data_IF_912518617355
#
_entry.id   IF_912518617355
#
_cell.length_a   1.000
_cell.length_b   1.000
_cell.length_c   1.000
_cell.angle_alpha   90.00
_cell.angle_beta   90.00
_cell.angle_gamma   90.00
#
_symmetry.space_group_name_H-M   'P 1'
#
loop_
_entity.id
_entity.type
_entity.pdbx_description
1 polymer ?
#
# COMPACT_ATOMS: atom_id res chain seq x y z
N UNK A 1 -1.10 12.02 -3.91
CA UNK A 1 0.25 11.61 -4.03
C UNK A 1 0.45 10.42 -2.83
N UNK A 2 1.08 9.61 -3.17
CA UNK A 2 1.21 8.18 -2.29
C UNK A 2 2.86 8.73 -1.68
N UNK A 3 3.16 7.66 -0.77
CA UNK A 3 4.57 8.08 0.48
C UNK A 3 5.55 7.03 -0.56
N UNK A 4 5.46 6.59 -1.82
CA UNK A 4 6.15 5.87 -2.33
C UNK A 4 7.73 5.99 -2.44
N UNK A 5 8.90 5.83 -2.78
CA UNK A 5 10.13 5.86 -3.19
C UNK A 5 11.02 4.57 -3.48
N UNK A 6 11.68 5.31 -4.56
CA UNK A 6 12.54 3.93 -4.76
C UNK A 6 14.04 4.42 -4.17
N UNK A 7 15.03 3.30 -3.33
CA UNK A 7 15.71 3.23 -2.76
C UNK A 7 16.76 2.03 -2.96
N UNK A 8 17.99 1.96 -3.62
CA UNK A 8 19.13 0.78 -3.81
C UNK A 8 17.86 -0.52 -4.39
N UNK A 9 17.31 -0.03 -5.70
CA UNK A 9 16.94 -0.63 -6.16
C UNK A 9 15.66 -1.33 -6.04
N UNK A 10 14.89 -0.83 -4.98
CA UNK A 10 13.86 -1.47 -3.87
C UNK A 10 12.75 -0.54 -3.91
N UNK A 11 11.93 -1.17 -4.07
CA UNK A 11 10.23 -0.16 -3.97
C UNK A 11 10.04 0.12 -2.61
N UNK A 12 10.18 1.79 -1.72
CA UNK A 12 9.78 2.16 -0.11
C UNK A 12 7.86 2.33 0.03
N UNK A 13 7.16 1.49 0.10
CA UNK A 13 5.75 1.29 -0.56
C UNK A 13 5.52 2.52 0.68
N UNK A 14 5.99 2.55 1.68
CA UNK A 14 5.61 3.23 3.11
C UNK A 14 6.65 3.56 4.06
N UNK A 15 7.59 4.70 4.32
CA UNK A 15 8.70 4.93 5.10
C UNK A 15 8.21 4.57 6.22
N UNK A 16 9.84 4.07 7.29
CA UNK A 16 9.97 3.51 8.25
C UNK A 16 10.31 5.26 9.28
N UNK A 17 9.62 4.85 10.77
CA UNK A 17 10.20 6.54 11.03
C UNK A 17 11.75 6.25 11.11
N UNK A 18 12.52 7.52 10.49
CA UNK A 18 13.89 7.66 10.65
C UNK A 18 14.31 8.18 11.87
N UNK A 19 15.27 7.50 12.79
CA UNK A 19 15.38 8.43 14.35
C UNK A 19 16.58 9.30 13.97
N UNK A 20 17.30 9.60 13.04
CA UNK A 20 17.99 10.09 11.98
C UNK A 20 17.67 11.74 11.12
N UNK A 21 16.44 12.54 11.69
CA UNK A 21 16.37 14.00 11.29
C UNK A 21 15.43 14.43 12.00
N UNK A 22 15.80 15.06 13.44
CA UNK A 22 15.30 15.19 14.02
C UNK A 22 14.84 16.93 13.22
N UNK A 23 13.89 17.27 11.81
CA UNK A 23 13.51 18.66 11.33
C UNK A 23 12.60 18.57 11.19
N UNK A 24 11.55 17.93 10.24
CA UNK A 24 10.23 17.81 9.89
C UNK A 24 9.18 17.55 10.88
N UNK A 25 8.04 18.39 10.82
CA UNK A 25 6.61 18.48 11.19
C UNK A 25 5.85 17.13 10.52
N UNK A 26 6.48 16.02 10.38
CA UNK A 26 5.67 14.87 9.55
C UNK A 26 4.81 13.75 10.02
N UNK A 27 3.82 13.96 11.09
CA UNK A 27 3.53 12.94 11.63
C UNK A 27 3.92 11.35 10.39
N UNK A 28 4.38 10.29 10.70
CA UNK A 28 4.66 9.19 10.15
C UNK A 28 3.34 8.24 10.32
N UNK A 29 2.04 8.70 10.96
CA UNK A 29 0.70 8.26 10.91
C UNK A 29 -0.02 8.06 9.52
N UNK A 30 -0.74 7.30 9.32
CA UNK A 30 -1.75 7.51 7.82
C UNK A 30 -0.81 7.58 6.88
N UNK A 31 0.14 6.88 6.49
CA UNK A 31 1.12 6.65 5.40
C UNK A 31 0.44 5.98 4.59
N UNK A 32 0.18 6.33 2.92
CA UNK A 32 -0.42 5.32 2.23
C UNK A 32 0.39 5.47 1.15
N UNK A 33 1.36 3.90 0.42
CA UNK A 33 1.84 4.11 -0.74
C UNK A 33 1.17 2.85 -1.67
N UNK A 34 1.15 3.66 -3.13
CA UNK A 34 0.57 2.31 -3.99
C UNK A 34 1.59 2.72 -5.36
N UNK A 35 2.05 1.28 -6.27
CA UNK A 35 2.82 1.20 -7.49
C UNK A 35 1.92 0.72 -8.21
N UNK A 36 1.49 1.35 -9.66
CA UNK A 36 0.88 0.30 -10.33
C UNK A 36 1.94 0.13 -11.50
N UNK A 37 1.81 -1.09 -12.24
CA UNK A 37 2.25 -0.94 -13.55
C UNK A 37 2.04 -0.23 -14.57
N UNK A 38 2.78 0.20 -15.17
CA UNK A 38 2.84 1.60 -16.35
C UNK A 38 1.69 0.59 -17.31
N UNK A 39 1.66 -0.44 -17.99
CA UNK A 39 1.53 -0.99 -19.09
C UNK A 39 -0.23 -1.81 -18.45
N UNK A 40 -0.87 -1.71 -18.67
CA UNK A 40 -2.44 -1.93 -18.76
C UNK A 40 -2.16 -3.32 -18.77
N UNK A 41 -2.62 -4.35 -18.46
CA UNK A 41 -2.91 -5.87 -18.42
C UNK A 41 -3.98 -6.44 -18.81
N UNK A 42 -4.36 -7.00 -19.82
CA UNK A 42 -5.77 -7.93 -19.92
C UNK A 42 -5.91 -8.71 -18.72
N UNK A 43 -7.41 -8.94 -17.89
CA UNK A 43 -7.47 -9.28 -16.45
C UNK A 43 -8.74 -10.37 -17.14
N UNK A 44 -9.43 -10.66 -18.26
CA UNK A 44 -9.69 -11.74 -18.73
C UNK A 44 -10.05 -11.73 -20.00
N UNK A 45 -10.43 -12.67 -21.31
CA UNK A 45 -9.90 -13.96 -20.46
C UNK A 45 -8.30 -14.01 -20.28
N UNK A 46 -7.62 -14.38 -19.01
CA UNK A 46 -6.41 -14.26 -18.83
C UNK A 46 -5.80 -15.39 -17.70
N UNK A 47 -5.16 -15.69 -17.90
CA UNK A 47 -4.18 -16.62 -16.29
C UNK A 47 -2.90 -15.91 -16.40
N UNK A 48 -2.71 -15.50 -15.48
CA UNK A 48 -1.95 -14.67 -14.59
C UNK A 48 -0.96 -15.78 -13.30
N UNK A 49 0.37 -15.32 -13.32
CA UNK A 49 1.41 -15.54 -12.50
C UNK A 49 2.04 -14.21 -11.58
N UNK A 50 2.38 -13.82 -10.74
CA UNK A 50 3.12 -12.83 -9.73
C UNK A 50 3.78 -13.42 -8.69
N UNK A 51 5.97 -12.67 -8.69
CA UNK A 51 6.06 -13.13 -7.39
C UNK A 51 6.65 -11.99 -7.17
N UNK A 52 6.56 -11.71 -5.81
CA UNK A 52 7.31 -10.45 -5.44
C UNK A 52 7.99 -10.92 -3.85
N UNK A 53 9.52 -10.16 -3.57
CA UNK A 53 9.81 -10.35 -1.82
C UNK A 53 9.27 -8.96 -1.15
N UNK A 54 8.90 -9.29 -0.29
CA UNK A 54 8.43 -8.34 1.09
C UNK A 54 9.39 -8.23 1.84
N UNK A 55 9.68 -7.09 2.51
CA UNK A 55 10.36 -6.66 3.97
C UNK A 55 9.61 -6.07 4.54
N UNK A 56 8.86 -5.96 5.34
CA UNK A 56 8.12 -6.04 6.18
C UNK A 56 9.02 -5.79 7.46
N UNK A 57 8.41 -4.23 7.94
CA UNK A 57 9.85 -3.65 9.06
C UNK A 57 8.92 -3.16 10.27
N UNK A 58 8.91 -3.37 11.92
CA UNK A 58 8.18 -2.98 12.14
C UNK A 58 9.29 -1.91 13.59
N UNK A 59 8.62 -0.90 13.72
CA UNK A 59 9.32 -0.05 14.91
C UNK A 59 9.29 -0.82 16.40
N UNK A 60 10.54 -1.19 16.85
CA UNK A 60 10.57 -1.95 17.74
C UNK A 60 9.58 -1.05 19.11
N UNK A 61 9.42 -0.04 19.02
CA UNK A 61 8.94 0.85 20.25
C UNK A 61 7.87 1.21 19.73
N UNK A 62 6.85 0.36 18.71
CA UNK A 62 5.35 0.79 18.70
C UNK A 62 4.95 -0.45 19.41
N UNK A 63 3.96 0.36 20.07
CA UNK A 63 2.95 -1.06 21.06
C UNK A 63 2.15 -1.56 19.96
N UNK A 64 2.15 -1.00 18.65
CA UNK A 64 1.29 -1.40 17.55
C UNK A 64 1.78 -1.73 16.16
N UNK A 65 1.69 -2.46 15.56
CA UNK A 65 2.07 -3.28 14.26
C UNK A 65 0.74 -3.11 13.31
N UNK A 66 1.09 -2.04 12.05
CA UNK A 66 -0.21 -2.29 10.87
C UNK A 66 0.06 -1.25 9.62
N UNK A 67 -0.84 -1.12 8.74
CA UNK A 67 -2.01 -1.69 8.61
C UNK A 67 -1.61 -3.43 8.05
N UNK A 68 -0.79 -3.19 6.90
CA UNK A 68 -0.43 -4.25 5.72
C UNK A 68 -0.18 -3.78 4.55
N UNK A 69 -0.15 -4.82 3.57
CA UNK A 69 0.20 -4.30 2.24
C UNK A 69 -0.96 -5.78 1.18
N UNK A 70 -1.03 -4.97 0.11
CA UNK A 70 -2.16 -5.77 -0.68
C UNK A 70 -0.93 -5.65 -1.91
N UNK A 71 -1.68 -6.87 -3.13
CA UNK A 71 -1.38 -6.77 -4.27
C UNK A 71 -2.67 -6.64 -5.13
N UNK A 72 -2.81 -5.54 -6.09
CA UNK A 72 -4.04 -5.45 -6.62
C UNK A 72 -4.10 -5.22 -8.04
N UNK A 73 -4.91 -5.73 -8.16
CA UNK A 73 -5.80 -5.21 -10.14
C UNK A 73 -6.77 -4.10 -9.76
N UNK A 74 -6.19 -3.18 -10.57
CA UNK A 74 -7.45 -2.26 -10.48
C UNK A 74 -7.59 -1.81 -12.04
N UNK A 75 -8.97 -1.24 -12.67
CA UNK A 75 -9.88 -1.20 -13.70
C UNK A 75 -8.65 0.47 -14.00
N UNK A 76 -8.32 1.19 -13.05
CA UNK A 76 -7.64 2.29 -13.70
C UNK A 76 -6.11 2.97 -12.99
N UNK A 77 -5.68 3.57 -13.13
CA UNK A 77 -4.66 4.42 -12.63
C UNK A 77 -4.89 5.18 -11.77
N UNK A 78 -6.19 5.48 -11.28
CA UNK A 78 -6.86 6.58 -10.43
C UNK A 78 -5.96 6.81 -8.79
N UNK A 79 -5.50 8.21 -8.28
CA UNK A 79 -4.92 7.74 -7.32
C UNK A 79 -5.46 7.19 -5.39
N UNK A 80 -4.96 6.70 -4.77
CA UNK A 80 -5.47 6.19 -3.74
C UNK A 80 -6.95 7.05 -3.02
N UNK A 81 -8.10 6.76 -2.98
CA UNK A 81 -9.18 7.42 -2.04
C UNK A 81 -8.61 8.10 -1.15
N UNK A 82 -9.46 9.47 -0.61
CA UNK A 82 -9.16 9.67 0.26
C UNK A 82 -9.22 9.44 1.57
N UNK A 83 -8.64 9.48 2.47
CA UNK A 83 -8.55 9.11 3.80
C UNK A 83 -8.65 7.29 3.88
N UNK A 84 -7.89 6.74 2.60
CA UNK A 84 -7.93 5.67 2.63
C UNK A 84 -6.74 4.68 3.22
N UNK A 85 -6.33 5.59 4.41
CA UNK A 85 -5.48 4.84 5.15
C UNK A 85 -5.79 3.64 6.22
N UNK A 86 -4.84 3.71 6.85
CA UNK A 86 -5.40 2.27 8.06
C UNK A 86 -5.76 0.64 7.76
N UNK A 87 -6.37 -0.24 8.29
CA UNK A 87 -7.29 -0.92 7.27
C UNK A 87 -7.89 -1.01 5.92
N UNK A 88 -7.95 0.62 5.20
CA UNK A 88 -8.36 0.57 4.29
C UNK A 88 -7.29 0.22 2.86
N UNK A 89 -5.88 0.19 3.33
CA UNK A 89 -5.16 -0.27 2.57
C UNK A 89 -4.46 0.60 1.63
N UNK A 90 -5.27 1.78 1.32
CA UNK A 90 -5.32 2.70 0.16
C UNK A 90 -5.84 2.06 -1.35
N UNK A 91 -6.88 1.13 -0.79
CA UNK A 91 -7.99 1.11 -2.02
C UNK A 91 -9.54 1.31 -2.01
N UNK A 92 -9.63 1.54 -0.76
CA UNK A 92 -11.09 1.63 -0.49
C UNK A 92 -11.11 2.68 0.43
N UNK A 93 -12.32 3.91 0.03
CA UNK A 93 -12.53 5.02 0.53
C UNK A 93 -13.77 4.16 1.93
N UNK A 94 -13.63 5.59 2.93
CA UNK A 94 -14.23 5.08 3.96
C UNK A 94 -15.80 4.61 3.72
N UNK A 95 -15.59 5.82 2.76
CA UNK A 95 -17.53 5.91 2.04
C UNK A 95 -17.90 4.71 0.89
N UNK A 96 -17.34 3.36 0.70
CA UNK A 96 -17.30 2.79 -0.24
C UNK A 96 -18.22 1.83 -0.14
N UNK A 97 -19.27 1.85 -0.94
CA UNK A 97 -20.09 0.71 -0.85
C UNK A 97 -19.75 -0.43 -1.67
N UNK A 98 -19.65 -2.06 -1.25
CA UNK A 98 -19.19 -2.92 -1.50
C UNK A 98 -19.35 -3.29 -3.14
N UNK A 99 -20.40 -2.88 -3.39
CA UNK A 99 -20.67 -3.13 -4.50
C UNK A 99 -20.29 -2.02 -5.83
N UNK A 100 -19.69 -1.65 -6.12
CA UNK A 100 -19.12 -0.80 -6.45
C UNK A 100 -17.80 -0.96 -7.04
N UNK A 101 -16.95 -1.50 -6.51
CA UNK A 101 -15.53 -1.84 -6.39
C UNK A 101 -15.07 -3.54 -7.50
N UNK A 102 -15.30 -3.41 -8.79
CA UNK A 102 -14.12 -4.24 -9.16
C UNK A 102 -12.57 -4.74 -9.21
N UNK A 103 -12.41 -4.80 -7.76
CA UNK A 103 -10.62 -4.93 -7.37
C UNK A 103 -10.69 -6.20 -6.56
N UNK A 104 -9.66 -6.60 -7.08
CA UNK A 104 -9.22 -8.02 -6.46
C UNK A 104 -7.94 -7.88 -5.67
N UNK A 105 -8.25 -8.14 -4.19
CA UNK A 105 -6.92 -8.01 -3.77
C UNK A 105 -5.99 -9.13 -2.86
N UNK A 106 -5.18 -9.22 -2.48
CA UNK A 106 -5.27 -10.59 -1.65
C UNK A 106 -4.27 -9.79 -0.28
N UNK A 107 -4.26 -9.67 0.51
CA UNK A 107 -3.67 -8.82 1.57
C UNK A 107 -3.02 -10.13 2.65
N UNK A 108 -2.06 -9.21 2.64
CA UNK A 108 -0.86 -9.87 3.33
C UNK A 108 -0.58 -8.98 4.79
N UNK A 109 -1.32 -9.61 5.70
CA UNK A 109 -0.83 -9.18 7.36
C UNK A 109 -0.28 -10.29 7.82
N UNK A 110 0.39 -9.81 8.92
CA UNK A 110 1.17 -10.13 9.72
C UNK A 110 0.40 -10.63 10.96
N UNK A 111 -0.09 -12.26 11.52
CA UNK A 111 -0.57 -12.14 12.61
C UNK A 111 0.18 -12.45 13.44
N UNK A 112 0.16 -11.37 14.66
CA UNK A 112 0.84 -12.10 16.00
C UNK A 112 0.51 -12.71 16.70
#
# INVERSE_FOLDING_TARGET
MGSVSSINGSLVITQPKDNQHANVNKSSANLIGRVLYKTPVIAWPASFSTTFTIKIVVDPDSALSGDGMAFVIAQDNQPSPSQSYGSYLGILAPSTKRECNSKVFVNVSHIS
#
